data_IF_538469721824
#
_entry.id   IF_538469721824
#
_cell.length_a   1.000
_cell.length_b   1.000
_cell.length_c   1.000
_cell.angle_alpha   90.00
_cell.angle_beta   90.00
_cell.angle_gamma   90.00
#
_symmetry.space_group_name_H-M   'P 1'
#
loop_
_entity.id
_entity.type
_entity.pdbx_description
1 polymer ?
#
# COMPACT_ATOMS: atom_id res chain seq x y z
N UNK A 1 -13.54 12.52 7.80
CA UNK A 1 -13.01 10.86 6.50
C UNK A 1 -12.01 12.11 5.58
N UNK A 2 -11.06 11.72 5.77
CA UNK A 2 -9.47 11.47 4.57
C UNK A 2 -9.06 10.48 4.59
N UNK A 3 -8.86 10.51 2.81
CA UNK A 3 -8.68 9.35 2.06
C UNK A 3 -7.40 10.05 1.22
N UNK A 4 -6.32 9.03 1.09
CA UNK A 4 -5.49 8.62 0.06
C UNK A 4 -5.12 7.71 -0.94
N UNK A 5 -4.92 7.91 -2.25
CA UNK A 5 -4.38 7.21 -2.87
C UNK A 5 -3.12 6.62 -3.38
N UNK A 6 -2.53 6.01 -3.29
CA UNK A 6 -1.24 5.36 -4.03
C UNK A 6 -1.18 4.48 -5.00
N UNK A 7 -0.53 5.28 -6.24
CA UNK A 7 -0.57 4.60 -7.90
C UNK A 7 0.86 3.46 -7.74
N UNK A 8 0.64 2.83 -8.01
CA UNK A 8 1.57 1.67 -8.28
C UNK A 8 1.90 1.41 -9.80
N UNK A 9 2.78 2.76 -10.77
CA UNK A 9 2.53 2.65 -11.98
C UNK A 9 3.37 1.75 -12.73
N UNK A 10 4.16 1.46 -11.80
CA UNK A 10 5.20 0.18 -12.82
C UNK A 10 4.96 -1.19 -12.93
N UNK A 11 3.41 -1.31 -12.51
CA UNK A 11 2.92 -2.85 -12.15
C UNK A 11 2.02 -3.02 -13.38
N UNK A 12 2.35 -4.09 -13.61
CA UNK A 12 2.11 -4.79 -15.07
C UNK A 12 0.81 -5.69 -15.00
N UNK A 13 0.51 -6.49 -15.66
CA UNK A 13 -0.44 -7.28 -15.95
C UNK A 13 0.37 -8.38 -15.71
N UNK A 14 -0.20 -10.00 -15.24
CA UNK A 14 0.75 -11.34 -14.91
C UNK A 14 1.87 -11.11 -14.20
N UNK A 15 2.26 -9.81 -13.24
CA UNK A 15 2.97 -9.56 -12.07
C UNK A 15 2.47 -10.27 -10.84
N UNK A 16 3.52 -11.22 -10.11
CA UNK A 16 3.52 -11.39 -8.72
C UNK A 16 3.44 -10.10 -7.89
N UNK A 17 2.37 -9.63 -6.96
CA UNK A 17 2.40 -8.73 -5.80
C UNK A 17 2.50 -9.21 -5.00
N UNK A 18 3.52 -8.45 -3.83
CA UNK A 18 3.52 -8.78 -2.31
C UNK A 18 3.17 -7.49 -1.49
N UNK A 19 2.52 -7.49 -0.60
CA UNK A 19 2.78 -6.41 0.51
C UNK A 19 2.44 -6.97 1.57
N UNK A 20 2.79 -5.47 2.55
CA UNK A 20 2.64 -5.44 3.96
C UNK A 20 2.14 -4.19 4.24
N UNK A 21 1.06 -4.30 5.37
CA UNK A 21 0.59 -3.26 5.95
C UNK A 21 0.80 -3.68 7.86
N UNK A 22 1.00 -1.99 8.47
CA UNK A 22 1.10 -1.94 9.23
C UNK A 22 0.47 -0.72 9.96
N UNK A 23 -0.25 -0.77 11.53
CA UNK A 23 -0.51 0.51 12.02
C UNK A 23 -0.16 0.51 13.08
N UNK A 24 0.17 1.81 13.85
CA UNK A 24 -0.01 2.19 15.14
C UNK A 24 -0.42 3.38 15.13
N UNK A 25 -2.04 3.44 14.93
CA UNK A 25 -2.62 4.58 15.13
C UNK A 25 -3.72 4.19 16.26
N UNK A 26 -4.66 5.86 16.64
CA UNK A 26 -5.85 5.05 17.47
C UNK A 26 -6.97 4.93 16.76
N UNK A 27 -7.03 5.95 15.56
CA UNK A 27 -8.26 5.61 14.54
C UNK A 27 -8.31 4.42 13.41
N UNK A 28 -9.47 4.08 12.64
CA UNK A 28 -9.76 2.94 12.39
C UNK A 28 -8.96 3.58 11.09
N UNK A 29 -9.02 2.24 10.43
CA UNK A 29 -8.25 2.27 8.44
C UNK A 29 -9.01 0.83 7.58
N UNK A 30 -9.19 1.37 6.65
CA UNK A 30 -9.81 0.48 5.47
C UNK A 30 -8.25 0.58 4.50
N UNK A 31 -7.70 -0.58 4.13
CA UNK A 31 -6.87 0.01 3.07
C UNK A 31 -7.48 -1.43 2.22
N UNK A 32 -7.72 -0.57 0.54
CA UNK A 32 -8.08 -1.46 -0.36
C UNK A 32 -6.61 -1.30 -2.20
N UNK A 33 -6.76 -2.59 -1.89
CA UNK A 33 -5.42 -2.94 -3.21
C UNK A 33 -6.62 -2.58 -4.14
N UNK A 34 -6.31 -2.56 -5.11
CA UNK A 34 -7.40 -2.39 -6.38
C UNK A 34 -7.28 -2.24 -7.38
N UNK A 35 -7.59 -2.38 -9.22
CA UNK A 35 -7.35 -1.75 -10.10
C UNK A 35 -8.23 -0.57 -10.34
N UNK A 36 -7.98 0.69 -10.73
CA UNK A 36 -8.41 1.25 -10.94
C UNK A 36 -9.75 1.67 -12.30
N UNK A 37 -9.18 0.71 -13.14
CA UNK A 37 -9.97 0.82 -14.71
C UNK A 37 -11.13 -0.30 -14.27
N UNK A 38 -10.67 -1.03 -13.56
CA UNK A 38 -12.21 -2.20 -13.70
C UNK A 38 -12.76 -2.36 -12.44
N UNK A 39 -12.05 -1.89 -11.36
CA UNK A 39 -12.40 -2.04 -9.72
C UNK A 39 -12.58 -3.50 -9.34
N UNK A 40 -11.68 -4.18 -9.29
CA UNK A 40 -11.01 -5.51 -9.08
C UNK A 40 -10.05 -5.32 -7.73
N UNK A 41 -10.83 -5.82 -6.83
CA UNK A 41 -10.29 -5.96 -5.65
C UNK A 41 -9.33 -6.99 -5.50
N UNK A 42 -8.29 -6.61 -5.32
CA UNK A 42 -7.01 -7.78 -5.17
C UNK A 42 -6.69 -7.66 -3.35
N UNK A 43 -7.05 -6.87 -2.24
CA UNK A 43 -7.28 -6.93 -1.31
C UNK A 43 -7.69 -5.78 -0.26
N UNK A 44 -8.42 -6.00 0.74
CA UNK A 44 -8.57 -5.26 1.84
C UNK A 44 -8.50 -5.76 2.84
N UNK A 45 -7.65 -4.61 3.56
CA UNK A 45 -7.79 -4.70 5.55
C UNK A 45 -8.37 -3.85 6.02
N UNK A 46 -9.05 -4.30 7.15
CA UNK A 46 -9.65 -2.83 7.99
C UNK A 46 -8.82 -3.26 9.68
N UNK A 47 -8.70 -2.27 10.16
CA UNK A 47 -8.53 -2.12 11.84
C UNK A 47 -9.55 -1.32 11.95
N UNK A 48 -10.37 -2.11 12.83
CA UNK A 48 -12.08 -1.57 13.39
C UNK A 48 -11.72 -1.61 14.80
N UNK A 49 -10.59 -0.90 15.62
CA UNK A 49 -10.74 -0.67 16.94
C UNK A 49 -10.17 0.65 17.39
N UNK A 50 -11.47 1.57 16.93
CA UNK A 50 -11.30 2.97 17.30
C UNK A 50 -10.81 3.06 18.88
N UNK A 51 -9.59 4.02 19.29
CA UNK A 51 -8.77 4.25 20.41
C UNK A 51 -7.95 3.02 21.06
N UNK A 52 -7.75 1.78 20.55
CA UNK A 52 -6.85 1.17 20.04
C UNK A 52 -5.02 1.64 19.27
N UNK A 53 -4.39 1.80 20.00
CA UNK A 53 -2.74 2.34 19.48
C UNK A 53 -1.74 1.29 19.52
N UNK A 54 -2.41 0.06 19.31
CA UNK A 54 -1.61 -1.09 19.58
C UNK A 54 -1.17 -1.52 18.09
N UNK A 55 0.30 -1.78 17.79
CA UNK A 55 0.84 -2.47 16.30
C UNK A 55 -0.06 -3.57 15.63
N UNK A 56 -1.15 -2.98 14.35
CA UNK A 56 -1.23 -4.00 14.03
C UNK A 56 -0.78 -4.33 12.48
N UNK A 57 -0.71 -5.96 12.27
CA UNK A 57 0.30 -6.31 10.86
C UNK A 57 -0.77 -6.86 9.91
N UNK A 58 -0.81 -6.86 9.02
CA UNK A 58 -1.09 -8.00 7.85
C UNK A 58 -0.46 -8.01 6.35
N UNK A 59 0.09 -9.19 6.06
CA UNK A 59 0.56 -9.06 4.57
C UNK A 59 -0.06 -10.29 3.94
N UNK A 60 -0.08 -10.21 2.44
CA UNK A 60 -0.63 -11.16 1.48
C UNK A 60 0.19 -10.89 0.03
N UNK A 61 -0.20 -11.93 -0.58
CA UNK A 61 0.33 -12.06 -2.29
C UNK A 61 -0.76 -11.85 -3.19
N UNK A 62 -1.00 -11.28 -4.54
CA UNK A 62 -1.31 -12.07 -5.57
C UNK A 62 -0.77 -12.13 -6.89
N UNK A 63 -1.51 -12.55 -7.93
CA UNK A 63 -1.22 -11.98 -9.31
C UNK A 63 -1.79 -10.93 -9.77
N UNK A 64 -1.15 -10.15 -10.36
CA UNK A 64 -2.40 -8.93 -10.57
C UNK A 64 -2.50 -9.16 -12.25
N UNK A 65 -3.68 -9.31 -12.22
CA UNK A 65 -4.80 -8.97 -13.34
C UNK A 65 -5.45 -8.10 -14.49
N UNK A 66 -5.10 -7.19 -13.58
CA UNK A 66 -5.83 -5.60 -14.39
C UNK A 66 -5.35 -4.97 -15.69
N UNK A 67 -5.11 -3.92 -15.32
CA UNK A 67 -4.54 -3.46 -16.35
C UNK A 67 -3.27 -2.60 -16.10
N UNK A 68 -2.03 -2.38 -17.24
CA UNK A 68 -0.76 -2.16 -16.58
C UNK A 68 -0.91 -0.81 -16.24
N UNK A 69 -0.26 -0.33 -15.06
CA UNK A 69 -0.22 1.16 -14.32
C UNK A 69 -1.43 0.76 -13.30
N UNK A 70 -2.28 0.57 -12.87
CA UNK A 70 -3.45 0.85 -12.45
C UNK A 70 -3.65 0.03 -11.26
N UNK A 71 -2.76 -0.61 -10.69
CA UNK A 71 -3.01 -1.00 -9.29
C UNK A 71 -2.83 0.69 -9.05
N UNK A 72 -3.59 0.41 -7.49
CA UNK A 72 -3.65 1.39 -6.59
C UNK A 72 -4.03 0.81 -5.32
N UNK A 73 -3.27 1.74 -4.22
CA UNK A 73 -3.74 1.64 -2.60
C UNK A 73 -4.43 2.58 -2.14
N UNK A 74 -6.11 2.18 -1.86
CA UNK A 74 -6.67 3.71 -1.27
C UNK A 74 -6.72 3.39 0.14
N UNK A 75 -6.62 4.17 0.80
CA UNK A 75 -6.10 4.06 2.49
C UNK A 75 -7.67 5.44 3.15
N UNK A 76 -8.30 4.47 3.66
CA UNK A 76 -9.10 5.40 4.45
C UNK A 76 -9.58 5.87 5.87
N UNK A 77 -9.18 7.32 6.31
CA UNK A 77 -9.09 7.37 7.58
C UNK A 77 -10.77 7.62 7.47
N UNK A 78 -11.55 7.05 8.63
CA UNK A 78 -12.86 7.71 8.87
C UNK A 78 -12.64 8.97 9.56
N UNK A 79 -12.14 9.19 10.97
CA UNK A 79 -11.62 9.85 11.71
C UNK A 79 -11.04 11.28 11.83
N UNK A 80 -10.03 11.02 10.96
CA UNK A 80 -9.12 11.53 10.12
C UNK A 80 -9.82 13.03 9.38
N UNK A 81 -9.58 14.13 9.63
CA UNK A 81 -10.19 15.61 8.26
C UNK A 81 -8.50 15.71 7.59
N UNK A 82 -7.37 14.77 8.02
CA UNK A 82 -6.37 15.09 6.94
C UNK A 82 -5.09 13.65 7.12
N UNK A 83 -5.18 13.04 6.06
CA UNK A 83 -3.78 12.06 5.45
C UNK A 83 -3.01 12.49 4.97
N UNK A 84 -1.38 12.83 5.75
CA UNK A 84 -0.33 13.02 4.61
C UNK A 84 0.23 11.68 4.77
N UNK A 85 1.48 11.57 3.78
CA UNK A 85 2.23 10.41 3.54
C UNK A 85 3.64 10.65 3.23
N UNK A 86 4.39 10.05 2.99
CA UNK A 86 5.82 10.39 2.67
C UNK A 86 5.75 8.55 1.75
N UNK A 87 6.22 9.16 0.38
CA UNK A 87 5.88 7.81 -0.43
C UNK A 87 7.46 7.69 -1.35
N UNK A 88 8.00 6.14 -1.33
CA UNK A 88 9.20 6.38 -1.91
C UNK A 88 9.17 4.60 -2.99
N UNK A 89 9.52 4.86 -4.03
CA UNK A 89 9.81 3.84 -5.29
C UNK A 89 10.69 3.45 -5.53
N UNK A 90 11.56 2.13 -5.74
CA UNK A 90 12.97 1.98 -6.28
C UNK A 90 12.24 0.49 -7.23
N UNK A 91 13.48 0.54 -8.30
CA UNK A 91 13.32 -0.43 -9.38
C UNK A 91 14.47 -1.45 -8.72
N UNK A 92 14.12 -2.91 -8.49
CA UNK A 92 14.86 -4.07 -8.78
C UNK A 92 15.51 -4.43 -9.84
N UNK A 93 16.77 -4.24 -9.73
CA UNK A 93 17.37 -4.73 -10.87
C UNK A 93 18.68 -5.54 -10.32
N UNK A 94 19.23 -6.47 -11.42
CA UNK A 94 20.65 -7.06 -10.77
C UNK A 94 21.51 -6.16 -10.90
N UNK A 95 22.97 -6.21 -10.50
CA UNK A 95 23.99 -5.33 -10.33
C UNK A 95 25.02 -5.07 -12.13
N UNK A 96 24.44 -5.68 -12.90
CA UNK A 96 24.40 -5.46 -13.51
C UNK A 96 24.14 -4.25 -14.82
N UNK A 97 22.51 -3.88 -14.21
CA UNK A 97 21.65 -2.96 -14.49
C UNK A 97 20.26 -3.38 -14.90
N UNK A 98 20.39 -4.63 -15.80
CA UNK A 98 19.45 -4.94 -16.37
C UNK A 98 19.29 -6.65 -16.65
N UNK A 99 18.30 -7.01 -17.14
CA UNK A 99 16.69 -6.55 -16.82
C UNK A 99 15.82 -5.88 -15.48
N UNK A 100 15.10 -4.87 -15.49
CA UNK A 100 14.30 -4.56 -14.00
C UNK A 100 13.46 -5.74 -13.92
N UNK A 101 13.69 -6.20 -12.89
CA UNK A 101 12.94 -7.90 -12.07
C UNK A 101 11.66 -7.12 -11.70
N UNK A 102 11.95 -6.41 -11.15
CA UNK A 102 10.79 -5.75 -10.22
C UNK A 102 10.43 -4.32 -9.57
N UNK A 103 9.90 -3.90 -8.70
CA UNK A 103 9.47 -2.69 -7.88
C UNK A 103 9.26 -2.69 -6.98
N UNK A 104 10.07 -1.91 -5.59
CA UNK A 104 8.94 -1.93 -4.68
C UNK A 104 8.47 -0.34 -4.46
N UNK A 105 7.65 0.09 -3.31
CA UNK A 105 7.03 1.01 -2.93
C UNK A 105 6.13 0.94 -1.57
N UNK A 106 7.08 1.99 -0.69
CA UNK A 106 7.01 1.99 0.50
C UNK A 106 5.95 3.50 0.78
N UNK A 107 5.33 3.80 1.45
CA UNK A 107 5.00 4.60 2.28
C UNK A 107 4.35 4.92 3.44
N UNK A 108 4.83 5.96 4.26
CA UNK A 108 4.48 5.81 5.92
C UNK A 108 3.78 7.35 5.73
N UNK A 109 2.11 7.09 6.53
CA UNK A 109 1.32 7.72 7.22
C UNK A 109 1.34 8.79 8.45
N UNK A 110 0.36 9.92 8.36
CA UNK A 110 0.40 10.51 9.38
C UNK A 110 -1.29 11.05 9.30
N UNK A 111 -1.86 10.90 10.29
CA UNK A 111 -3.42 10.92 10.04
C UNK A 111 -3.70 12.28 10.94
N UNK A 112 -3.27 13.11 11.95
CA UNK A 112 -3.06 14.14 12.15
C UNK A 112 -3.79 14.06 13.79
N UNK A 113 -4.26 12.68 13.88
CA UNK A 113 -5.27 12.39 15.23
C UNK A 113 -4.12 12.64 16.62
N UNK A 114 -2.97 12.44 16.85
CA UNK A 114 -1.58 12.67 17.95
C UNK A 114 -0.44 13.36 17.40
N UNK A 115 0.49 12.95 18.04
CA UNK A 115 2.24 13.41 17.35
C UNK A 115 2.16 13.01 15.94
N UNK A 116 2.93 14.07 15.65
CA UNK A 116 3.69 13.64 14.02
C UNK A 116 4.64 13.24 13.96
N UNK A 117 4.61 11.70 13.91
CA UNK A 117 5.47 10.81 13.85
C UNK A 117 5.46 9.60 12.50
N UNK A 118 4.43 9.90 11.67
CA UNK A 118 4.76 9.19 10.53
C UNK A 118 4.26 7.88 10.62
N UNK A 119 3.67 6.83 11.66
CA UNK A 119 3.88 5.77 12.16
C UNK A 119 2.34 4.75 12.09
N UNK A 120 1.21 5.86 12.10
CA UNK A 120 -0.02 5.90 12.14
C UNK A 120 -0.26 4.43 10.91
N UNK A 121 0.39 4.67 9.71
CA UNK A 121 -0.04 3.79 8.78
C UNK A 121 1.13 3.01 7.80
N UNK A 122 1.52 2.11 7.59
CA UNK A 122 2.88 1.93 7.00
C UNK A 122 2.01 0.58 5.88
N UNK A 123 2.60 1.10 4.27
CA UNK A 123 2.92 0.24 3.75
C UNK A 123 3.97 0.11 2.75
N UNK A 124 4.32 -1.32 2.43
CA UNK A 124 5.07 -1.77 1.42
C UNK A 124 4.73 -3.09 0.72
N UNK A 125 4.63 -2.39 -0.78
CA UNK A 125 4.37 -2.97 -1.39
C UNK A 125 5.76 -3.36 -2.59
N UNK A 126 5.96 -4.84 -3.26
CA UNK A 126 6.87 -5.59 -4.16
C UNK A 126 6.21 -5.85 -5.32
N UNK A 127 6.17 -5.73 -6.31
CA UNK A 127 6.11 -6.36 -7.57
C UNK A 127 6.92 -7.20 -8.57
N UNK A 128 7.36 -8.05 -9.18
CA UNK A 128 7.99 -9.06 -9.96
C UNK A 128 7.07 -9.80 -11.03
N UNK A 129 8.54 -10.10 -12.02
CA UNK A 129 7.50 -10.63 -12.94
C UNK A 129 7.29 -12.02 -13.18
N UNK A 130 8.25 -12.60 -12.39
CA UNK A 130 8.72 -14.14 -12.54
C UNK A 130 8.58 -14.81 -11.42
N UNK A 131 7.61 -15.72 -11.10
CA UNK A 131 7.92 -17.20 -9.95
C UNK A 131 9.48 -17.93 -10.00
N UNK A 132 9.70 -18.58 -9.26
CA UNK A 132 11.07 -19.10 -8.92
C UNK A 132 10.73 -20.65 -9.30
#
# INVERSE_FOLDING_TARGET
MATKTLSFVAIKSGWYVSYYFMTEAGYDYTITLTDKSTGTIYGTWTKNEDGDASIYKYSSSFEYTGSDGELICVVDCPESQKLDNSFSANLITPSAGSPTLGYTYCAAFEDFGGSIDYNDFFVCLVGWTHEG
#
